data_IF_894354471266
#
_entry.id   IF_894354471266
#
_cell.length_a   1.000
_cell.length_b   1.000
_cell.length_c   1.000
_cell.angle_alpha   90.00
_cell.angle_beta   90.00
_cell.angle_gamma   90.00
#
_symmetry.space_group_name_H-M   'P 1'
#
loop_
_entity.id
_entity.type
_entity.pdbx_description
1 polymer ?
#
# COMPACT_ATOMS: atom_id res chain seq x y z
N UNK A 1 -29.70 22.18 41.09
CA UNK A 1 -29.69 20.68 40.97
C UNK A 1 -29.29 20.79 38.97
N UNK A 2 -28.07 21.40 38.88
CA UNK A 2 -27.47 21.51 37.27
C UNK A 2 -27.75 20.39 36.13
N UNK A 3 -28.46 20.39 35.78
CA UNK A 3 -28.36 18.92 34.66
C UNK A 3 -27.50 19.77 33.96
N UNK A 4 -26.01 18.66 33.85
CA UNK A 4 -24.92 18.69 32.80
C UNK A 4 -25.78 17.98 31.58
N UNK A 5 -26.02 18.74 30.66
CA UNK A 5 -26.07 18.36 29.13
C UNK A 5 -25.17 18.17 28.90
N UNK A 6 -24.92 16.90 28.61
CA UNK A 6 -23.68 16.30 27.92
C UNK A 6 -23.74 16.97 26.44
N UNK A 7 -22.95 17.47 25.67
CA UNK A 7 -22.85 18.35 24.41
C UNK A 7 -23.12 16.78 23.99
N UNK A 8 -23.84 16.77 22.68
CA UNK A 8 -24.42 16.23 21.85
C UNK A 8 -23.12 15.84 20.96
N UNK A 9 -22.19 14.74 21.14
CA UNK A 9 -21.71 14.13 20.14
C UNK A 9 -22.26 13.52 18.72
N UNK A 10 -22.87 14.10 17.64
CA UNK A 10 -23.03 13.50 16.79
C UNK A 10 -22.13 13.02 15.87
N UNK A 11 -21.90 11.79 16.83
CA UNK A 11 -21.19 11.12 15.22
C UNK A 11 -21.62 10.74 13.97
N UNK A 12 -21.62 11.83 13.37
CA UNK A 12 -22.11 11.60 12.12
C UNK A 12 -21.45 10.61 11.21
N UNK A 13 -21.68 9.35 10.83
CA UNK A 13 -21.40 8.54 9.94
C UNK A 13 -21.73 9.45 8.51
N UNK A 14 -22.14 10.31 8.19
CA UNK A 14 -22.10 11.06 6.63
C UNK A 14 -20.50 11.74 6.64
N UNK A 15 -19.57 12.14 7.72
CA UNK A 15 -18.43 12.72 8.09
C UNK A 15 -17.28 11.57 7.45
N UNK A 16 -17.55 10.26 7.90
CA UNK A 16 -16.33 9.84 7.78
C UNK A 16 -16.74 8.73 5.98
N UNK A 17 -17.67 8.24 5.68
CA UNK A 17 -18.59 8.20 4.50
C UNK A 17 -17.51 9.28 3.84
N UNK A 18 -17.61 10.37 4.04
CA UNK A 18 -17.55 11.16 2.94
C UNK A 18 -15.98 11.48 2.79
N UNK A 19 -15.37 11.08 3.88
CA UNK A 19 -13.25 11.10 4.09
C UNK A 19 -13.24 10.18 3.24
N UNK A 20 -13.67 8.55 3.43
CA UNK A 20 -13.33 7.35 2.72
C UNK A 20 -13.82 7.75 1.55
N UNK A 21 -14.89 8.64 0.92
CA UNK A 21 -15.13 8.35 -0.49
C UNK A 21 -14.24 9.94 -1.27
N UNK A 22 -13.60 10.85 -0.55
CA UNK A 22 -12.40 11.50 -0.89
C UNK A 22 -11.11 10.79 -1.07
N UNK A 23 -11.14 9.52 -0.03
CA UNK A 23 -9.59 8.92 -0.20
C UNK A 23 -9.55 7.45 -1.38
N UNK A 24 -10.79 7.36 -1.83
CA UNK A 24 -11.09 6.60 -2.86
C UNK A 24 -11.53 7.62 -4.45
N UNK A 25 -12.04 8.56 -4.28
CA UNK A 25 -11.60 9.25 -5.35
C UNK A 25 -10.31 10.16 -5.80
N UNK A 26 -8.78 9.96 -4.59
CA UNK A 26 -8.13 10.55 -4.77
C UNK A 26 -7.07 9.48 -5.30
N UNK A 27 -7.36 8.19 -5.56
CA UNK A 27 -6.72 7.27 -5.99
C UNK A 27 -7.08 7.08 -7.39
N UNK A 28 -8.10 7.32 -7.71
CA UNK A 28 -8.20 6.85 -9.27
C UNK A 28 -7.39 7.58 -10.38
N UNK A 29 -6.34 8.76 -10.01
CA UNK A 29 -5.55 9.12 -11.39
C UNK A 29 -4.62 7.84 -10.83
N UNK A 30 -4.10 6.78 -9.91
CA UNK A 30 -3.03 6.05 -10.02
C UNK A 30 -4.13 4.50 -10.49
N UNK A 31 -5.21 4.49 -9.98
CA UNK A 31 -6.12 3.23 -10.49
C UNK A 31 -5.87 3.50 -12.18
N UNK A 32 -6.55 4.49 -13.07
CA UNK A 32 -6.16 4.51 -14.11
C UNK A 32 -4.65 4.29 -15.15
N UNK A 33 -3.63 5.03 -13.92
CA UNK A 33 -2.14 4.75 -14.51
C UNK A 33 -2.17 3.29 -14.55
N UNK A 34 -2.40 2.84 -13.50
CA UNK A 34 -2.47 0.83 -13.21
C UNK A 34 -3.49 0.09 -14.36
N UNK A 35 -4.37 0.87 -15.33
CA UNK A 35 -4.95 -0.28 -15.93
C UNK A 35 -4.11 0.39 -17.03
N UNK A 36 -3.43 1.37 -17.43
CA UNK A 36 -2.98 1.39 -18.74
C UNK A 36 -1.69 1.43 -18.75
N UNK A 37 -0.83 0.80 -17.65
CA UNK A 37 0.67 0.12 -17.87
C UNK A 37 0.25 -1.83 -17.25
N UNK A 38 -0.62 -1.86 -16.35
CA UNK A 38 -0.52 -3.14 -16.12
C UNK A 38 -1.99 -3.51 -16.32
N UNK A 39 -2.84 -3.22 -17.78
CA UNK A 39 -3.57 -3.38 -18.29
C UNK A 39 -5.40 -3.90 -17.27
N UNK A 40 -5.94 -4.89 -17.41
CA UNK A 40 -7.52 -4.51 -17.06
C UNK A 40 -7.85 -5.30 -15.46
N UNK A 41 -6.53 -6.34 -15.60
CA UNK A 41 -6.15 -7.29 -14.32
C UNK A 41 -6.92 -6.21 -13.21
N UNK A 42 -6.11 -5.14 -12.66
CA UNK A 42 -6.68 -4.69 -11.74
C UNK A 42 -7.92 -4.01 -11.76
N UNK A 43 -9.05 -4.04 -12.85
CA UNK A 43 -10.41 -3.38 -12.55
C UNK A 43 -11.03 -4.85 -11.88
N UNK A 44 -10.88 -5.97 -12.62
CA UNK A 44 -11.71 -7.20 -12.18
C UNK A 44 -11.19 -7.39 -11.02
N UNK A 45 -9.71 -7.84 -10.50
CA UNK A 45 -9.30 -7.49 -9.07
C UNK A 45 -9.69 -6.75 -8.31
N UNK A 46 -10.14 -5.15 -8.56
CA UNK A 46 -11.34 -4.69 -7.71
C UNK A 46 -12.78 -4.55 -7.76
N UNK A 47 -13.47 -5.38 -8.47
CA UNK A 47 -14.47 -5.63 -8.78
C UNK A 47 -15.02 -7.21 -7.40
N UNK A 48 -14.07 -8.20 -7.59
CA UNK A 48 -13.96 -8.86 -6.97
C UNK A 48 -13.43 -8.90 -5.24
N UNK A 49 -12.55 -7.94 -4.98
CA UNK A 49 -12.52 -7.18 -3.61
C UNK A 49 -13.67 -6.58 -3.19
N UNK A 50 -14.29 -5.53 -3.93
CA UNK A 50 -15.69 -4.91 -3.06
C UNK A 50 -16.35 -5.72 -3.39
N UNK A 51 -16.28 -6.48 -4.04
CA UNK A 51 -17.85 -7.91 -3.47
C UNK A 51 -17.38 -8.84 -2.63
N UNK A 52 -16.16 -9.44 -2.56
CA UNK A 52 -15.62 -10.20 -1.23
C UNK A 52 -15.93 -9.63 0.07
N UNK A 53 -15.62 -8.02 -0.31
CA UNK A 53 -15.69 -7.02 1.49
C UNK A 53 -17.04 -6.93 1.65
N UNK A 54 -17.43 -6.25 1.05
CA UNK A 54 -19.47 -6.16 1.16
C UNK A 54 -19.77 -7.37 1.78
N UNK A 55 -19.90 -8.43 0.96
CA UNK A 55 -20.50 -9.56 1.37
C UNK A 55 -19.94 -9.99 2.70
N UNK A 56 -18.62 -10.24 2.76
CA UNK A 56 -18.21 -10.47 4.11
C UNK A 56 -18.41 -9.52 5.27
N UNK A 57 -18.58 -8.70 5.37
CA UNK A 57 -19.12 -7.39 6.04
C UNK A 57 -20.48 -7.53 6.42
N UNK A 58 -21.22 -7.76 5.34
CA UNK A 58 -22.22 -7.69 5.54
C UNK A 58 -22.84 -9.22 6.47
N UNK A 59 -22.03 -10.49 6.26
CA UNK A 59 -22.12 -11.62 7.28
C UNK A 59 -21.63 -11.51 8.60
N UNK A 60 -20.69 -10.94 8.53
CA UNK A 60 -19.88 -10.21 10.05
C UNK A 60 -20.65 -9.06 10.98
N UNK A 61 -21.60 -8.60 10.43
CA UNK A 61 -22.64 -7.39 11.02
C UNK A 61 -24.01 -8.62 11.53
N UNK A 62 -24.26 -9.04 10.84
CA UNK A 62 -25.66 -9.82 10.75
C UNK A 62 -25.56 -10.99 11.57
N UNK A 63 -24.14 -11.80 11.63
CA UNK A 63 -24.30 -12.48 13.07
C UNK A 63 -24.00 -11.81 14.50
N UNK A 64 -23.08 -10.42 14.63
CA UNK A 64 -23.67 -9.37 15.79
C UNK A 64 -24.89 -8.87 15.87
N UNK A 65 -26.21 -9.41 14.95
CA UNK A 65 -27.16 -8.78 15.32
C UNK A 65 -27.74 -7.26 15.19
N UNK A 66 -26.24 -6.85 14.35
CA UNK A 66 -26.61 -5.03 14.09
C UNK A 66 -27.61 -5.19 12.90
N UNK A 67 -27.91 -3.54 12.53
CA UNK A 67 -28.31 -3.52 10.83
C UNK A 67 -26.99 -2.98 9.83
N UNK A 68 -27.25 -3.70 8.72
CA UNK A 68 -25.43 -3.86 8.26
C UNK A 68 -25.99 -2.34 7.39
N UNK A 69 -26.74 -2.28 6.84
CA UNK A 69 -27.07 -0.89 6.26
C UNK A 69 -26.25 0.38 6.53
N UNK A 70 -26.50 0.62 7.91
CA UNK A 70 -25.52 1.62 8.68
C UNK A 70 -24.14 1.70 8.86
N UNK A 71 -23.38 0.19 8.63
CA UNK A 71 -22.02 0.18 8.36
C UNK A 71 -21.55 -0.11 7.41
N UNK A 72 -22.16 -0.64 6.24
CA UNK A 72 -21.28 -0.72 4.85
C UNK A 72 -22.14 0.65 4.24
N UNK A 73 -22.65 1.49 4.33
CA UNK A 73 -22.47 2.95 4.13
C UNK A 73 -21.43 4.13 4.07
N UNK A 74 -20.83 3.10 5.18
CA UNK A 74 -19.26 4.37 5.51
C UNK A 74 -18.27 4.38 4.49
N UNK A 75 -18.50 3.18 3.65
CA UNK A 75 -17.11 2.88 2.40
C UNK A 75 -15.88 2.64 2.68
N UNK A 76 -15.74 2.30 4.09
CA UNK A 76 -14.98 2.25 4.94
C UNK A 76 -14.26 0.36 4.16
N UNK A 77 -14.66 -0.55 4.28
CA UNK A 77 -14.49 -1.35 3.33
C UNK A 77 -14.47 -1.67 2.07
N UNK A 78 -15.22 -0.87 1.15
CA UNK A 78 -14.81 -0.33 -0.20
C UNK A 78 -13.56 -0.16 -0.32
N UNK A 79 -13.02 1.33 0.86
CA UNK A 79 -11.74 1.59 0.35
C UNK A 79 -10.40 0.57 0.95
N UNK A 80 -10.79 -0.47 2.08
CA UNK A 80 -10.00 -1.70 2.59
C UNK A 80 -10.14 -2.35 1.12
N UNK A 81 -10.72 -2.81 0.43
CA UNK A 81 -11.03 -3.85 -0.46
C UNK A 81 -10.16 -2.98 -1.59
N UNK A 82 -9.94 -1.87 -2.31
CA UNK A 82 -9.70 -0.97 -3.34
C UNK A 82 -8.01 -1.07 -2.87
N UNK A 83 -7.45 -0.38 -1.72
CA UNK A 83 -6.16 -0.49 -1.33
C UNK A 83 -5.62 -1.89 -1.77
N UNK A 84 -6.21 -2.87 -1.24
CA UNK A 84 -5.50 -4.19 -1.47
C UNK A 84 -5.90 -4.94 -3.22
N UNK A 85 -6.86 -4.39 -3.53
CA UNK A 85 -6.48 -4.69 -5.18
C UNK A 85 -5.43 -4.40 -5.79
N UNK A 86 -4.67 -3.09 -5.62
CA UNK A 86 -4.23 -1.86 -6.18
C UNK A 86 -2.65 -2.56 -5.55
N UNK A 87 -2.64 -3.33 -4.43
CA UNK A 87 -1.81 -3.66 -3.63
C UNK A 87 -0.88 -5.10 -4.70
N UNK A 88 -2.04 -5.94 -5.13
CA UNK A 88 -1.37 -7.15 -5.11
C UNK A 88 -1.12 -7.43 -6.70
N UNK A 89 -0.73 -8.35 -7.28
CA UNK A 89 -0.09 -8.41 -9.28
C UNK A 89 -1.88 -8.56 -9.96
N UNK A 90 -2.11 -7.53 -11.12
CA UNK A 90 -2.51 -7.46 -11.48
C UNK A 90 -4.03 -8.92 -11.92
N UNK A 91 -2.73 -9.95 -12.54
CA UNK A 91 -3.69 -11.30 -12.84
C UNK A 91 -3.27 -12.52 -11.66
N UNK A 92 -3.14 -12.25 -10.69
CA UNK A 92 -3.58 -13.23 -9.91
C UNK A 92 -4.20 -13.86 -9.83
N UNK A 93 -4.33 -14.78 -9.11
CA UNK A 93 -5.44 -15.49 -9.35
C UNK A 93 -7.09 -15.50 -8.64
N UNK A 94 -8.06 -16.06 -9.35
CA UNK A 94 -8.83 -15.02 -8.06
C UNK A 94 -9.33 -15.09 -6.71
N UNK A 95 -8.87 -16.41 -6.49
CA UNK A 95 -8.91 -17.22 -5.15
C UNK A 95 -8.00 -16.18 -4.10
N UNK A 96 -6.78 -15.31 -4.75
CA UNK A 96 -6.07 -14.05 -3.75
C UNK A 96 -6.56 -13.53 -3.05
N UNK A 97 -7.54 -12.54 -3.84
CA UNK A 97 -7.78 -11.47 -3.72
C UNK A 97 -8.67 -11.96 -2.54
N UNK A 98 -10.03 -13.18 -2.93
CA UNK A 98 -10.93 -13.34 -2.16
C UNK A 98 -10.34 -13.55 -0.53
N UNK A 99 -9.03 -14.33 -0.47
CA UNK A 99 -8.76 -14.96 0.71
C UNK A 99 -8.30 -13.83 1.41
N UNK A 100 -7.88 -12.72 0.88
CA UNK A 100 -6.99 -11.45 1.15
C UNK A 100 -7.81 -10.42 1.97
N UNK A 101 -8.84 -10.61 0.91
CA UNK A 101 -10.01 -9.39 1.24
C UNK A 101 -10.65 -9.96 2.64
N UNK A 102 -11.19 -11.33 2.65
CA UNK A 102 -11.42 -12.05 3.64
C UNK A 102 -10.60 -11.52 5.48
N UNK A 103 -9.31 -11.95 5.11
CA UNK A 103 -8.52 -11.78 5.83
C UNK A 103 -8.28 -10.24 6.49
N UNK A 104 -8.07 -9.02 5.64
CA UNK A 104 -8.39 -7.80 5.84
C UNK A 104 -9.71 -7.32 6.71
N UNK A 105 -10.88 -7.51 6.27
CA UNK A 105 -12.39 -7.50 6.35
C UNK A 105 -12.35 -8.44 8.08
N UNK A 106 -12.30 -9.64 7.98
CA UNK A 106 -12.27 -10.92 9.22
C UNK A 106 -11.57 -10.10 10.40
N UNK A 107 -10.23 -10.46 9.89
CA UNK A 107 -9.35 -10.80 10.99
C UNK A 107 -8.74 -8.95 11.04
N UNK A 108 -8.80 -8.27 10.21
CA UNK A 108 -8.02 -7.07 10.57
C UNK A 108 -8.97 -5.73 11.04
N UNK A 109 -10.09 -6.17 10.72
CA UNK A 109 -11.52 -5.26 11.18
C UNK A 109 -12.43 -5.55 11.77
N UNK A 110 -13.50 -7.03 11.69
CA UNK A 110 -14.47 -7.56 12.31
C UNK A 110 -14.06 -8.00 13.83
N UNK A 111 -12.70 -8.86 13.84
CA UNK A 111 -12.63 -9.37 15.31
C UNK A 111 -12.49 -8.40 16.55
N UNK A 112 -11.77 -6.96 15.81
CA UNK A 112 -11.51 -6.02 17.01
C UNK A 112 -12.86 -5.17 17.26
N UNK A 113 -13.91 -5.24 16.67
CA UNK A 113 -15.16 -5.03 16.73
C UNK A 113 -16.00 -3.91 15.53
N UNK A 114 -15.19 -3.75 14.64
CA UNK A 114 -15.59 -2.86 13.74
C UNK A 114 -14.36 -1.23 13.06
N UNK A 115 -14.90 -0.35 12.53
CA UNK A 115 -14.00 0.49 12.61
C UNK A 115 -14.07 1.12 13.39
N UNK A 116 -12.30 1.86 13.51
CA UNK A 116 -12.31 2.60 14.95
C UNK A 116 -11.78 2.01 15.86
N UNK A 117 -11.57 0.57 16.03
CA UNK A 117 -11.08 -0.37 17.32
C UNK A 117 -10.18 -1.57 16.61
N UNK A 118 -9.68 -1.58 15.26
CA UNK A 118 -8.37 -1.93 14.86
C UNK A 118 -7.33 -1.53 14.90
N UNK A 119 -5.86 -1.91 15.85
CA UNK A 119 -4.93 -1.14 16.18
C UNK A 119 -4.15 -1.63 14.77
N UNK A 120 -4.59 -2.46 13.34
CA UNK A 120 -3.45 -2.52 12.41
C UNK A 120 -4.96 -1.91 11.09
N UNK A 121 -3.96 -1.28 10.47
CA UNK A 121 -4.32 -1.18 8.81
C UNK A 121 -5.07 -2.93 8.40
N UNK A 122 -6.30 -2.74 8.07
CA UNK A 122 -7.07 -4.01 7.82
C UNK A 122 -6.29 -4.50 6.62
N UNK A 123 -6.17 -3.58 5.52
CA UNK A 123 -5.65 -4.05 4.42
C UNK A 123 -4.24 -4.63 4.16
N UNK A 124 -3.37 -3.95 4.75
CA UNK A 124 -1.71 -4.44 5.11
C UNK A 124 -1.90 -5.77 5.89
N UNK A 125 -2.91 -5.87 6.74
CA UNK A 125 -2.67 -7.40 7.36
C UNK A 125 -3.59 -8.82 6.42
N UNK A 126 -4.60 -7.92 5.55
CA UNK A 126 -4.74 -9.06 3.93
C UNK A 126 -3.83 -8.94 3.41
N UNK A 127 -3.07 -8.44 3.32
CA UNK A 127 -1.51 -8.11 2.30
C UNK A 127 -0.61 -9.22 2.99
N UNK A 128 -0.03 -8.82 3.68
CA UNK A 128 0.67 -9.37 4.39
C UNK A 128 0.44 -11.08 4.83
N UNK A 129 -0.34 -11.26 5.25
CA UNK A 129 -1.18 -12.75 5.24
C UNK A 129 -0.67 -13.33 3.81
N UNK A 130 -0.77 -12.75 2.88
CA UNK A 130 -1.11 -13.71 1.57
C UNK A 130 0.28 -13.90 0.91
N UNK A 131 1.30 -12.64 1.10
CA UNK A 131 2.46 -12.58 1.01
C UNK A 131 3.37 -13.69 1.65
N UNK A 132 3.35 -14.14 2.83
CA UNK A 132 3.54 -15.07 3.46
C UNK A 132 3.05 -16.60 3.26
N UNK A 133 1.90 -16.38 2.70
CA UNK A 133 1.12 -17.73 2.64
C UNK A 133 1.26 -17.92 1.57
N UNK A 134 1.26 -17.26 0.54
CA UNK A 134 1.27 -17.19 -1.24
C UNK A 134 2.27 -17.05 -1.79
N UNK A 135 3.51 -16.84 -1.44
CA UNK A 135 4.79 -15.76 -1.82
C UNK A 135 4.73 -15.54 -3.37
N UNK A 136 4.75 -16.74 -4.34
CA UNK A 136 5.21 -16.88 -5.70
C UNK A 136 3.99 -16.13 -6.34
N UNK A 137 2.39 -16.12 -6.03
CA UNK A 137 1.35 -15.37 -6.55
C UNK A 137 1.62 -14.11 -5.91
N UNK A 138 1.96 -13.08 -4.90
CA UNK A 138 2.25 -12.28 -4.64
C UNK A 138 4.00 -11.58 -5.44
N UNK A 139 4.42 -12.32 -5.87
CA UNK A 139 5.49 -11.27 -6.81
C UNK A 139 5.84 -11.59 -7.96
N UNK A 140 4.85 -12.33 -8.63
CA UNK A 140 4.13 -12.54 -9.81
C UNK A 140 3.73 -11.31 -10.56
N UNK A 141 4.83 -10.50 -11.18
CA UNK A 141 4.17 -9.19 -11.45
C UNK A 141 4.16 -9.09 -13.27
N UNK A 142 2.98 -9.24 -14.32
CA UNK A 142 3.50 -8.72 -15.76
C UNK A 142 4.33 -7.70 -15.40
N UNK A 143 4.99 -7.81 -16.47
CA UNK A 143 5.97 -6.41 -16.87
C UNK A 143 4.53 -4.94 -17.21
N UNK A 144 5.26 -3.68 -17.36
CA UNK A 144 4.22 -3.01 -18.35
C UNK A 144 3.80 -3.41 -19.57
N UNK A 145 2.75 -3.19 -20.09
CA UNK A 145 1.88 -3.49 -21.46
C UNK A 145 2.97 -3.22 -22.42
N UNK A 146 3.31 -1.91 -22.50
CA UNK A 146 4.51 -1.65 -23.47
C UNK A 146 5.70 -2.21 -24.17
N UNK A 147 6.00 -3.14 -22.90
CA UNK A 147 7.19 -4.16 -23.18
C UNK A 147 6.72 -5.56 -23.29
N UNK A 148 5.51 -5.86 -23.79
CA UNK A 148 4.40 -7.08 -24.44
C UNK A 148 4.78 -6.82 -25.74
N UNK A 149 4.80 -8.17 -26.20
CA UNK A 149 4.53 -8.33 -27.87
C UNK A 149 3.14 -8.29 -27.90
N UNK A 150 2.22 -8.95 -27.55
CA UNK A 150 0.72 -9.49 -27.84
C UNK A 150 0.08 -8.76 -25.64
N UNK A 151 0.11 -7.84 -25.90
CA UNK A 151 -0.69 -7.31 -24.18
C UNK A 151 -1.85 -8.30 -24.23
N UNK A 152 -2.15 -8.38 -22.84
CA UNK A 152 -3.26 -9.36 -22.94
C UNK A 152 -4.74 -7.96 -23.52
N UNK A 153 -5.61 -8.73 -23.34
CA UNK A 153 -6.90 -8.07 -23.65
C UNK A 153 -7.79 -8.18 -22.28
N UNK A 154 -9.15 -7.33 -22.27
CA UNK A 154 -9.78 -7.59 -20.82
C UNK A 154 -10.51 -9.34 -21.25
N UNK A 155 -10.36 -9.71 -22.31
CA UNK A 155 -10.86 -11.31 -22.17
C UNK A 155 -9.86 -12.08 -21.28
N UNK A 156 -8.63 -11.98 -22.01
CA UNK A 156 -7.71 -12.42 -21.79
C UNK A 156 -7.17 -12.04 -20.17
N UNK A 157 -7.88 -10.65 -19.73
CA UNK A 157 -7.95 -10.46 -18.12
C UNK A 157 -8.11 -11.75 -17.40
N UNK A 158 -9.98 -11.96 -17.70
CA UNK A 158 -10.72 -12.78 -17.06
C UNK A 158 -10.16 -13.54 -17.05
N UNK A 159 -9.56 -14.69 -18.22
CA UNK A 159 -9.39 -15.99 -18.33
C UNK A 159 -8.57 -16.34 -17.39
N UNK A 160 -7.29 -15.48 -17.43
CA UNK A 160 -6.32 -15.27 -16.52
C UNK A 160 -6.27 -15.52 -15.43
N UNK A 161 -7.18 -14.41 -14.81
CA UNK A 161 -7.48 -14.49 -13.32
C UNK A 161 -8.67 -15.57 -12.77
N UNK A 162 -9.37 -16.63 -13.75
CA UNK A 162 -10.12 -17.55 -13.41
C UNK A 162 -9.67 -18.78 -14.07
N UNK A 163 -8.95 -18.84 -14.82
CA UNK A 163 -8.55 -20.20 -15.62
C UNK A 163 -6.96 -20.57 -15.41
N UNK A 164 -5.94 -19.41 -15.30
CA UNK A 164 -4.42 -19.19 -15.04
C UNK A 164 -4.04 -19.23 -16.67
N UNK A 165 -4.93 -19.39 -17.94
CA UNK A 165 -4.47 -19.15 -19.11
C UNK A 165 -5.18 -18.03 -19.96
N UNK A 166 -4.28 -17.30 -21.29
CA UNK A 166 -5.27 -16.84 -21.93
C UNK A 166 -6.37 -17.10 -22.83
N UNK A 167 -7.05 -16.49 -23.58
CA UNK A 167 -7.95 -16.97 -24.47
C UNK A 167 -7.46 -17.73 -25.41
N UNK A 168 -5.73 -17.37 -26.06
CA UNK A 168 -5.16 -18.40 -26.90
C UNK A 168 -4.36 -19.55 -26.24
N UNK A 169 -4.57 -19.85 -24.73
CA UNK A 169 -4.05 -20.94 -24.07
C UNK A 169 -2.77 -20.86 -23.71
N UNK A 170 -2.14 -18.97 -23.35
CA UNK A 170 -0.56 -19.14 -22.98
C UNK A 170 -1.30 -18.78 -21.16
N UNK A 171 0.39 -19.46 -20.79
CA UNK A 171 0.04 -19.33 -19.69
C UNK A 171 1.54 -17.56 -19.19
N UNK A 172 0.76 -16.95 -18.06
CA UNK A 172 1.56 -15.93 -17.63
C UNK A 172 2.87 -15.86 -17.99
N UNK A 173 3.76 -16.65 -17.62
CA UNK A 173 5.36 -16.92 -17.83
C UNK A 173 5.38 -17.12 -19.34
N UNK A 174 4.33 -17.34 -20.35
CA UNK A 174 4.76 -17.35 -21.74
C UNK A 174 4.68 -16.48 -22.05
N UNK A 175 3.59 -15.20 -21.77
CA UNK A 175 3.69 -13.70 -22.83
C UNK A 175 5.13 -13.13 -22.17
N UNK A 176 5.80 -13.48 -21.13
CA UNK A 176 6.94 -13.10 -20.86
C UNK A 176 8.19 -13.59 -21.54
N UNK A 177 7.92 -15.24 -21.83
CA UNK A 177 9.31 -15.50 -22.62
C UNK A 177 9.90 -15.15 -23.42
N UNK A 178 9.25 -14.23 -24.23
CA UNK A 178 9.71 -13.73 -25.63
C UNK A 178 11.19 -12.56 -25.34
N UNK A 179 10.83 -11.91 -24.16
CA UNK A 179 11.85 -10.48 -24.08
C UNK A 179 13.09 -11.09 -23.24
N UNK A 180 13.96 -10.97 -23.50
CA UNK A 180 15.39 -11.05 -22.80
C UNK A 180 15.09 -10.17 -21.66
N UNK A 181 16.27 -10.40 -20.65
CA UNK A 181 16.27 -9.69 -19.45
C UNK A 181 14.53 -9.25 -18.25
N UNK A 182 13.60 -10.04 -19.02
CA UNK A 182 12.94 -9.56 -18.20
C UNK A 182 12.20 -10.57 -17.44
N UNK A 183 12.12 -10.38 -16.30
CA UNK A 183 12.01 -11.44 -15.10
C UNK A 183 10.40 -10.92 -14.85
N UNK A 184 9.24 -12.10 -14.58
CA UNK A 184 8.19 -11.64 -13.68
C UNK A 184 8.23 -10.69 -12.38
N UNK A 185 9.45 -10.24 -12.16
CA UNK A 185 9.81 -9.53 -11.09
C UNK A 185 9.36 -7.86 -10.67
N UNK A 186 9.42 -7.79 -9.88
CA UNK A 186 9.35 -5.79 -9.25
C UNK A 186 10.40 -5.60 -9.85
N UNK A 187 10.70 -4.27 -10.39
CA UNK A 187 12.15 -3.29 -10.35
C UNK A 187 12.92 -3.30 -9.26
N UNK A 188 12.19 -3.31 -8.26
CA UNK A 188 13.18 -3.61 -6.61
C UNK A 188 13.91 -4.78 -6.42
N UNK A 189 13.04 -6.22 -6.69
CA UNK A 189 13.17 -7.71 -6.43
C UNK A 189 14.42 -7.96 -7.49
N UNK A 190 14.16 -7.21 -9.06
CA UNK A 190 14.96 -7.35 -10.20
C UNK A 190 16.35 -6.43 -9.67
N UNK A 191 16.26 -5.51 -9.40
CA UNK A 191 17.21 -4.95 -8.44
C UNK A 191 18.38 -5.63 -7.42
N UNK A 192 17.47 -6.09 -6.24
CA UNK A 192 18.01 -6.91 -5.20
C UNK A 192 18.43 -8.11 -5.71
N UNK A 193 18.09 -9.41 -6.36
CA UNK A 193 18.68 -10.11 -6.91
C UNK A 193 19.78 -9.66 -7.69
N UNK A 194 20.31 -9.13 -8.76
CA UNK A 194 21.04 -8.55 -9.58
C UNK A 194 22.26 -8.19 -8.29
N UNK A 195 21.78 -7.17 -7.36
CA UNK A 195 23.33 -6.75 -6.21
C UNK A 195 23.27 -8.11 -5.64
N UNK A 196 22.37 -9.25 -5.35
CA UNK A 196 23.15 -10.09 -4.48
C UNK A 196 24.04 -11.35 -5.60
N UNK A 197 24.11 -11.43 -6.69
CA UNK A 197 24.80 -11.56 -7.50
C UNK A 197 25.94 -11.02 -8.23
N UNK A 198 25.78 -9.93 -8.04
CA UNK A 198 26.88 -8.80 -9.03
C UNK A 198 27.61 -7.69 -8.08
N UNK A 199 28.88 -7.62 -7.49
CA UNK A 199 29.22 -6.80 -6.32
C UNK A 199 30.20 -5.76 -6.72
N UNK A 200 30.38 -5.40 -7.89
CA UNK A 200 31.10 -4.56 -8.95
C UNK A 200 30.32 -3.21 -9.23
N UNK A 201 30.78 -2.41 -9.75
CA UNK A 201 29.98 -1.00 -9.76
C UNK A 201 29.73 -0.93 -11.51
N UNK A 202 30.90 -2.03 -12.31
CA UNK A 202 30.35 -2.07 -13.34
C UNK A 202 28.90 -2.55 -13.80
N UNK A 203 28.51 -3.32 -12.56
CA UNK A 203 27.21 -4.02 -13.09
C UNK A 203 25.68 -3.38 -12.93
N UNK A 204 26.06 -2.01 -11.88
CA UNK A 204 24.96 -1.20 -11.99
C UNK A 204 24.64 -0.30 -13.35
N UNK A 205 25.10 -0.77 -14.12
CA UNK A 205 25.15 0.17 -15.78
C UNK A 205 24.35 -1.04 -16.66
N UNK A 206 24.80 -2.29 -16.44
CA UNK A 206 23.90 -3.39 -16.85
C UNK A 206 22.60 -3.42 -16.36
N UNK A 207 22.63 -3.32 -14.75
CA UNK A 207 21.06 -3.42 -14.29
C UNK A 207 19.80 -2.19 -15.02
N UNK A 208 20.34 -1.10 -15.49
CA UNK A 208 19.52 -0.04 -16.23
C UNK A 208 19.56 -0.27 -17.21
N UNK A 209 20.17 -1.12 -18.11
CA UNK A 209 20.18 -1.61 -19.72
C UNK A 209 19.00 -2.63 -19.71
N UNK A 210 18.59 -3.34 -18.71
CA UNK A 210 17.54 -4.14 -18.59
C UNK A 210 15.89 -3.38 -19.46
N UNK A 211 15.15 -4.06 -20.09
CA UNK A 211 13.88 -3.21 -20.60
C UNK A 211 12.81 -2.88 -19.55
N UNK A 212 13.22 -3.09 -18.58
CA UNK A 212 12.35 -2.68 -17.09
C UNK A 212 12.61 -1.00 -16.89
N UNK A 213 14.07 -1.07 -17.48
CA UNK A 213 14.37 0.48 -16.59
C UNK A 213 14.52 1.12 -17.87
N UNK A 214 14.37 2.49 -18.06
CA UNK A 214 14.13 3.42 -19.51
C UNK A 214 15.20 3.21 -20.11
N UNK A 215 16.45 2.36 -20.06
CA UNK A 215 17.28 2.36 -21.02
C UNK A 215 17.86 3.42 -20.99
N UNK A 216 17.95 4.83 -20.88
CA UNK A 216 18.62 5.84 -20.96
C UNK A 216 19.35 6.39 -20.19
N UNK A 217 20.14 5.42 -19.37
CA UNK A 217 20.65 6.06 -18.33
C UNK A 217 20.42 6.61 -16.76
N UNK A 218 19.10 6.10 -16.97
CA UNK A 218 18.18 6.45 -15.56
C UNK A 218 17.58 5.30 -15.05
N UNK A 219 17.62 4.88 -13.70
CA UNK A 219 17.30 3.99 -13.01
C UNK A 219 15.70 3.88 -12.74
N UNK A 220 14.99 4.75 -13.61
CA UNK A 220 13.44 4.42 -13.33
C UNK A 220 12.91 3.47 -14.05
N UNK A 221 11.81 3.01 -12.92
CA UNK A 221 11.42 1.49 -13.72
C UNK A 221 9.95 2.27 -14.68
N UNK A 222 9.81 1.75 -15.94
CA UNK A 222 8.86 2.34 -16.93
C UNK A 222 7.39 1.68 -16.23
N UNK A 223 5.98 1.92 -15.98
CA UNK A 223 5.01 1.66 -15.42
C UNK A 223 4.81 2.39 -13.69
N UNK A 224 5.99 1.85 -13.83
CA UNK A 224 6.15 2.27 -11.80
C UNK A 224 6.16 3.40 -10.89
N UNK A 225 7.04 4.06 -11.95
CA UNK A 225 7.89 5.34 -11.57
C UNK A 225 5.82 6.05 -12.05
N UNK A 226 5.12 6.22 -12.94
CA UNK A 226 4.02 6.81 -13.68
C UNK A 226 2.74 6.82 -12.53
N UNK A 227 2.55 5.47 -11.84
CA UNK A 227 1.73 4.59 -10.67
C UNK A 227 2.17 5.46 -9.70
N UNK A 228 3.27 5.81 -9.25
CA UNK A 228 3.62 6.53 -7.82
C UNK A 228 3.54 8.16 -8.15
N UNK A 229 3.48 8.80 -9.09
CA UNK A 229 3.49 9.67 -9.19
C UNK A 229 2.34 10.36 -9.29
N UNK A 230 1.34 9.28 -10.01
CA UNK A 230 -0.05 9.17 -9.65
C UNK A 230 -0.33 9.33 -8.27
N UNK A 231 -0.10 8.27 -7.65
CA UNK A 231 -0.14 8.43 -6.36
C UNK A 231 -0.03 9.63 -4.88
N UNK A 232 1.58 10.11 -5.72
CA UNK A 232 1.66 11.32 -5.23
C UNK A 232 0.69 12.41 -5.55
N UNK A 233 -0.36 12.76 -6.87
CA UNK A 233 -0.77 13.97 -7.27
C UNK A 233 -2.23 13.50 -6.45
N UNK A 234 -2.35 12.27 -6.29
CA UNK A 234 -3.52 11.84 -5.29
C UNK A 234 -3.61 12.68 -3.84
N UNK A 235 -2.23 11.93 -3.58
CA UNK A 235 -1.88 12.37 -1.96
C UNK A 235 -2.20 13.95 -1.83
N UNK A 236 -1.42 14.42 -2.44
CA UNK A 236 -1.12 16.37 -2.73
C UNK A 236 -2.55 16.92 -2.67
N UNK A 237 -3.38 16.17 -3.05
CA UNK A 237 -4.92 16.55 -3.31
C UNK A 237 -5.72 16.44 -1.74
N UNK A 238 -5.21 14.89 -1.05
CA UNK A 238 -5.94 15.16 -0.17
C UNK A 238 -5.41 15.38 1.00
N UNK A 239 -3.75 16.28 0.52
CA UNK A 239 -3.32 17.62 1.68
C UNK A 239 -3.94 18.84 1.50
N UNK A 240 -4.22 18.74 0.44
CA UNK A 240 -5.02 20.24 0.06
C UNK A 240 -6.59 20.63 0.79
N UNK A 241 -6.97 19.13 0.80
CA UNK A 241 -8.76 19.09 1.00
C UNK A 241 -8.67 18.78 1.95
N UNK A 242 -7.42 18.86 3.28
CA UNK A 242 -7.16 18.78 4.20
C UNK A 242 -7.83 17.37 5.19
N UNK A 243 -8.23 16.26 4.08
CA UNK A 243 -7.95 14.71 4.44
C UNK A 243 -7.77 14.18 5.15
N UNK A 244 -6.37 14.51 4.68
CA UNK A 244 -5.31 13.73 5.66
C UNK A 244 -4.08 15.27 6.06
N UNK A 245 -3.26 14.73 7.23
CA UNK A 245 -1.91 15.41 7.38
C UNK A 245 -1.00 15.22 6.84
N UNK A 246 -0.01 16.41 6.26
CA UNK A 246 1.21 15.91 5.78
C UNK A 246 2.14 15.71 6.48
N UNK A 247 2.15 15.89 8.12
CA UNK A 247 3.41 15.40 9.17
C UNK A 247 3.87 13.32 8.56
N UNK A 248 2.86 12.55 8.58
CA UNK A 248 2.83 11.42 8.22
C UNK A 248 4.16 10.82 6.92
N UNK A 249 2.95 10.98 5.55
CA UNK A 249 3.64 11.15 4.23
C UNK A 249 4.99 12.09 4.48
N UNK A 250 5.45 12.96 4.33
CA UNK A 250 6.65 13.98 4.47
C UNK A 250 7.56 13.41 5.54
N UNK A 251 7.25 12.86 6.99
CA UNK A 251 8.27 12.18 7.96
C UNK A 251 8.74 11.21 7.14
N UNK A 252 8.08 9.86 6.66
CA UNK A 252 7.95 8.74 6.17
C UNK A 252 9.00 8.68 4.71
N UNK A 253 8.55 9.61 3.87
CA UNK A 253 9.27 10.12 2.66
C UNK A 253 10.95 10.90 3.09
N UNK A 254 10.95 11.39 3.41
CA UNK A 254 12.26 11.93 3.96
C UNK A 254 13.60 11.33 5.05
N UNK A 255 12.56 10.53 5.69
CA UNK A 255 13.28 9.70 6.91
C UNK A 255 14.13 8.38 5.99
N UNK A 256 13.16 8.18 5.28
CA UNK A 256 13.44 7.26 3.88
C UNK A 256 14.71 7.60 2.99
N UNK A 257 14.65 8.70 2.51
CA UNK A 257 15.47 9.40 1.77
C UNK A 257 16.97 9.56 2.37
N UNK A 258 16.52 10.22 3.27
CA UNK A 258 18.01 10.24 4.08
C UNK A 258 18.77 9.41 4.24
N UNK A 259 18.10 8.04 4.65
CA UNK A 259 18.69 6.86 5.16
C UNK A 259 19.21 6.43 3.54
N UNK A 260 18.81 6.22 2.48
CA UNK A 260 18.61 5.46 1.32
C UNK A 260 20.13 6.57 0.62
N UNK A 261 19.94 7.80 1.16
CA UNK A 261 21.39 8.66 0.50
C UNK A 261 22.53 8.73 1.60
N UNK A 262 22.04 7.97 2.24
CA UNK A 262 23.42 8.12 3.48
C UNK A 262 24.38 6.60 3.06
N UNK A 263 23.44 5.75 3.08
CA UNK A 263 24.25 4.74 2.14
C UNK A 263 24.72 4.34 0.59
N UNK A 264 24.18 5.69 -0.17
CA UNK A 264 24.96 5.55 -1.27
C UNK A 264 26.49 6.05 -1.14
N UNK A 265 26.44 6.87 -0.66
CA UNK A 265 27.57 7.24 -0.12
C UNK A 265 28.92 5.91 0.85
N UNK A 266 28.22 5.26 1.48
CA UNK A 266 29.39 4.04 1.74
C UNK A 266 29.70 2.97 0.81
N UNK A 267 29.36 3.35 -0.60
CA UNK A 267 30.02 2.43 -1.61
C UNK A 267 29.06 1.03 -1.95
N UNK A 268 27.68 1.55 -1.41
CA UNK A 268 27.06 0.16 -2.03
C UNK A 268 25.78 0.35 -2.71
N UNK A 269 26.57 0.27 -4.17
CA UNK A 269 25.17 0.41 -5.39
C UNK A 269 24.02 -0.04 -5.24
N UNK A 270 23.24 0.80 -5.01
CA UNK A 270 21.51 0.50 -5.13
C UNK A 270 20.78 1.21 -6.05
N UNK A 271 19.38 0.91 -6.43
CA UNK A 271 19.15 2.17 -7.68
C UNK A 271 18.82 3.50 -6.43
N UNK A 272 18.78 4.58 -7.40
CA UNK A 272 19.52 5.74 -6.49
C UNK A 272 17.71 6.53 -5.57
N UNK A 273 18.78 6.78 -4.62
CA UNK A 273 17.03 7.18 -3.36
C UNK A 273 15.90 7.86 -3.82
N UNK A 274 15.65 8.57 -4.79
CA UNK A 274 14.81 8.75 -5.98
C UNK A 274 14.28 7.72 -6.46
N UNK A 275 14.57 6.98 -7.21
CA UNK A 275 14.02 6.01 -8.12
C UNK A 275 13.37 4.95 -7.08
N UNK A 276 13.90 4.86 -5.80
CA UNK A 276 13.42 4.33 -4.59
C UNK A 276 12.03 4.54 -4.18
N UNK A 277 12.16 5.90 -4.09
CA UNK A 277 10.89 6.83 -3.99
C UNK A 277 9.99 6.77 -4.55
N UNK A 278 10.02 6.72 -5.96
CA UNK A 278 8.64 6.34 -7.21
C UNK A 278 8.81 4.69 -7.63
N UNK A 279 9.77 4.09 -6.98
CA UNK A 279 9.40 2.19 -7.26
C UNK A 279 8.67 1.42 -6.04
N UNK A 280 8.02 0.63 -6.44
CA UNK A 280 7.53 -0.10 -5.22
C UNK A 280 5.80 0.58 -4.93
N UNK A 281 5.48 0.53 -3.43
CA UNK A 281 4.17 1.15 -3.15
C UNK A 281 4.72 2.09 -2.17
N UNK A 282 6.13 2.86 -2.29
CA UNK A 282 6.22 3.90 -1.02
C UNK A 282 5.58 5.00 -1.46
N UNK A 283 4.99 5.49 -2.70
CA UNK A 283 3.78 6.71 -2.38
C UNK A 283 2.69 6.53 -1.49
N UNK A 284 1.87 5.23 -2.28
CA UNK A 284 0.85 4.59 -2.10
C UNK A 284 0.79 4.49 -0.65
N UNK A 285 2.03 3.41 0.24
CA UNK A 285 1.96 3.80 1.35
C UNK A 285 2.24 4.95 2.45
N UNK A 286 2.79 5.85 2.03
CA UNK A 286 3.28 7.13 2.60
C UNK A 286 1.75 8.09 2.46
N UNK A 287 0.93 8.27 1.30
CA UNK A 287 0.03 9.13 1.23
C UNK A 287 -1.61 8.05 1.58
N UNK A 288 -1.74 6.79 1.59
CA UNK A 288 -2.73 6.25 1.20
C UNK A 288 -3.08 4.84 2.65
N UNK A 289 -2.08 4.62 3.03
CA UNK A 289 -1.91 3.86 4.46
C UNK A 289 -1.52 4.42 5.28
N UNK A 290 -0.23 4.72 5.62
CA UNK A 290 0.33 4.83 6.94
C UNK A 290 -0.45 6.19 7.41
N UNK A 291 -1.40 6.73 6.42
CA UNK A 291 -2.08 7.91 6.85
C UNK A 291 -3.52 7.38 7.56
N UNK A 292 -3.73 6.36 7.77
CA UNK A 292 -5.16 5.84 7.82
C UNK A 292 -5.37 6.40 9.37
N UNK A 293 -6.47 7.34 9.69
CA UNK A 293 -6.83 8.00 10.78
C UNK A 293 -7.69 7.48 12.14
N UNK A 294 -7.60 5.45 12.03
CA UNK A 294 -7.84 4.82 12.71
C UNK A 294 -6.28 4.29 13.55
N UNK A 295 -5.79 4.32 12.80
CA UNK A 295 -4.09 2.98 13.35
C UNK A 295 -3.26 3.96 13.37
N UNK A 296 -2.85 5.38 12.67
CA UNK A 296 -1.88 5.75 13.04
C UNK A 296 -2.04 7.21 14.31
N UNK A 297 -1.19 7.11 14.42
CA UNK A 297 -0.67 8.30 15.65
C UNK A 297 -1.41 9.71 15.83
N UNK A 298 -2.22 10.08 16.44
CA UNK A 298 -2.89 11.29 16.47
C UNK A 298 -2.24 12.61 16.45
N UNK A 299 -1.38 12.68 17.35
CA UNK A 299 -0.81 13.83 18.16
C UNK A 299 -0.02 14.45 16.59
N UNK A 300 0.34 15.67 17.00
CA UNK A 300 0.78 16.15 15.64
C UNK A 300 2.76 15.71 15.63
N UNK A 301 2.82 15.65 16.82
CA UNK A 301 4.27 15.18 16.94
C UNK A 301 4.50 13.74 17.04
N UNK A 302 3.09 13.19 17.22
CA UNK A 302 3.37 11.40 17.21
C UNK A 302 3.63 11.01 15.53
N UNK A 303 2.62 11.99 15.05
CA UNK A 303 2.74 11.73 13.52
C UNK A 303 4.15 11.97 12.83
N UNK A 304 5.21 12.71 13.05
CA UNK A 304 6.42 12.80 12.39
C UNK A 304 6.95 11.65 13.36
N UNK A 305 6.89 11.19 14.45
CA UNK A 305 7.64 10.35 14.85
C UNK A 305 7.36 8.86 14.34
N UNK A 306 5.86 8.40 13.92
CA UNK A 306 5.02 7.36 13.58
C UNK A 306 5.72 7.25 12.00
N UNK A 307 5.77 8.46 10.92
CA UNK A 307 5.78 8.51 9.72
C UNK A 307 7.56 8.49 9.83
N UNK A 308 8.55 8.93 10.96
CA UNK A 308 9.68 8.50 10.44
C UNK A 308 10.16 7.02 10.88
N UNK A 309 9.19 6.53 12.09
CA UNK A 309 9.31 5.04 11.91
C UNK A 309 9.14 3.76 10.86
N UNK A 310 8.10 4.37 9.91
CA UNK A 310 7.75 3.87 9.22
C UNK A 310 8.27 3.99 7.89
N UNK A 311 8.97 5.24 7.64
CA UNK A 311 10.44 4.84 6.86
C UNK A 311 11.82 4.57 7.09
N UNK A 312 12.35 4.80 8.26
CA UNK A 312 12.78 3.45 8.71
C UNK A 312 13.11 2.24 8.69
N UNK A 313 11.70 1.62 8.79
CA UNK A 313 11.40 0.16 8.96
C UNK A 313 11.48 -0.25 6.77
N UNK A 314 10.98 0.61 6.56
CA UNK A 314 10.73 0.54 4.71
C UNK A 314 12.40 0.10 4.48
N UNK A 315 13.03 1.35 4.72
CA UNK A 315 14.84 1.23 4.62
C UNK A 315 15.30 0.05 5.05
N UNK A 316 15.51 -0.26 6.58
CA UNK A 316 15.51 -1.62 6.85
C UNK A 316 15.28 -3.01 6.12
N UNK A 317 14.01 -3.34 5.91
CA UNK A 317 13.63 -4.44 4.93
C UNK A 317 13.69 -4.27 3.39
N UNK A 318 13.68 -3.05 2.82
CA UNK A 318 14.38 -3.36 1.52
C UNK A 318 16.26 -3.05 1.62
N UNK A 319 16.46 -2.99 2.40
CA UNK A 319 18.25 -3.19 2.40
C UNK A 319 18.50 -4.75 3.21
N UNK A 320 18.20 -4.78 4.00
CA UNK A 320 18.24 -6.03 4.93
C UNK A 320 17.48 -7.01 4.90
N UNK A 321 16.35 -6.90 4.65
CA UNK A 321 14.98 -8.12 4.46
C UNK A 321 15.81 -8.57 3.38
N UNK A 322 14.50 -9.79 3.11
CA UNK A 322 14.08 -10.86 2.00
C UNK A 322 13.21 -10.42 0.77
N UNK A 323 12.08 -8.87 1.70
CA UNK A 323 11.22 -8.62 0.93
C UNK A 323 11.72 -8.02 -0.11
N UNK A 324 11.63 -7.59 -1.03
CA UNK A 324 11.87 -6.57 -2.14
C UNK A 324 11.19 -5.20 -1.65
N UNK A 325 9.87 -5.31 -1.46
CA UNK A 325 9.38 -3.76 -0.90
C UNK A 325 8.95 -4.44 0.67
N UNK A 326 9.13 -3.38 1.66
CA UNK A 326 8.38 -3.53 2.81
C UNK A 326 7.68 -2.65 3.56
N UNK A 327 6.91 -2.28 2.35
CA UNK A 327 5.94 -0.82 3.09
C UNK A 327 4.99 -1.78 4.02
N UNK A 328 3.92 -2.60 3.85
CA UNK A 328 3.15 -3.29 4.37
C UNK A 328 3.75 -3.65 5.52
N UNK A 329 4.61 -4.69 5.79
CA UNK A 329 5.03 -4.81 7.56
C UNK A 329 6.13 -3.65 8.07
N UNK A 330 6.39 -2.28 7.21
CA UNK A 330 6.78 -1.16 8.08
C UNK A 330 5.87 -0.48 8.85
N UNK A 331 4.42 -0.57 8.32
CA UNK A 331 3.41 -0.15 8.27
C UNK A 331 2.61 -0.94 9.92
N UNK A 332 2.49 -2.43 9.99
CA UNK A 332 2.09 -3.06 10.69
C UNK A 332 2.83 -2.86 12.11
N UNK A 333 4.48 -2.86 11.67
CA UNK A 333 5.32 -2.76 12.95
C UNK A 333 5.32 -1.46 13.64
N UNK A 334 4.92 -0.19 12.67
CA UNK A 334 4.98 1.27 13.93
C UNK A 334 3.63 1.10 14.19
N UNK A 335 2.86 0.42 13.45
CA UNK A 335 0.51 0.39 14.59
C UNK A 335 1.21 -0.09 15.79
N UNK A 336 2.03 -1.02 16.13
CA UNK A 336 2.65 -1.65 17.25
C UNK A 336 3.07 -0.82 18.17
N UNK A 337 3.65 0.55 17.74
CA UNK A 337 4.54 1.19 18.40
C UNK A 337 3.34 2.65 18.59
N UNK A 338 2.20 3.00 17.67
CA UNK A 338 1.01 4.01 17.82
C UNK A 338 0.85 4.74 19.41
N UNK A 339 0.21 3.04 20.41
CA UNK A 339 -0.13 3.28 21.93
C UNK A 339 1.37 4.61 22.88
N UNK A 340 2.45 3.50 22.64
CA UNK A 340 3.39 4.06 23.44
C UNK A 340 3.94 5.46 22.66
N UNK A 341 4.04 6.01 21.21
CA UNK A 341 3.98 6.93 20.74
C UNK A 341 3.28 8.09 21.06
N UNK A 342 1.99 7.66 21.06
CA UNK A 342 0.95 8.88 21.85
C UNK A 342 1.07 9.02 23.29
N UNK A 343 1.28 7.96 23.60
CA UNK A 343 1.41 8.24 25.33
C UNK A 343 2.47 9.10 25.15
N UNK A 344 3.74 9.19 24.94
CA UNK A 344 4.55 10.26 25.19
C UNK A 344 4.71 11.48 24.52
N UNK A 345 3.55 11.24 23.72
CA UNK A 345 3.83 13.22 22.62
C UNK A 345 2.24 13.75 23.03
N UNK A 346 1.24 13.08 23.98
CA UNK A 346 0.27 13.86 24.48
C UNK A 346 0.75 15.25 24.92
N UNK A 347 -0.07 16.40 24.30
CA UNK A 347 -0.36 17.71 24.95
C UNK A 347 -0.46 17.96 26.44
N UNK A 348 0.13 18.58 26.97
CA UNK A 348 0.34 18.82 27.79
C UNK A 348 -1.25 19.41 28.76
N UNK A 349 -1.99 18.74 29.13
CA UNK A 349 -3.52 19.63 29.53
C UNK A 349 -3.37 21.07 30.35
N UNK A 350 -3.20 22.12 30.15
CA UNK A 350 -3.69 23.38 30.96
C UNK A 350 -4.13 22.59 32.38
N UNK A 351 -3.53 23.15 33.34
CA UNK A 351 -3.92 22.97 35.03
C UNK A 351 -3.48 21.38 35.75
N UNK A 352 -2.43 20.91 34.96
CA UNK A 352 -1.67 19.73 35.84
C UNK A 352 -0.40 20.63 36.30
N UNK A 353 -0.09 20.12 37.33
CA UNK A 353 0.98 20.61 38.23
C UNK A 353 2.46 20.20 37.22
N UNK A 354 3.17 20.85 37.50
CA UNK A 354 4.26 20.31 36.43
C UNK A 354 4.83 19.70 37.73
N UNK A 355 5.47 18.42 37.51
CA UNK A 355 6.26 17.63 38.46
C UNK A 355 7.69 18.02 38.48
N UNK A 356 7.96 19.44 39.98
CA UNK A 356 8.87 19.71 39.96
C UNK A 356 9.90 19.18 39.81
N UNK A 357 11.07 20.18 39.03
CA UNK A 357 12.29 19.66 39.41
C UNK A 357 12.53 19.00 40.10
N UNK A 358 13.03 17.66 40.90
CA UNK A 358 14.01 17.59 41.94
C UNK A 358 15.28 17.56 41.81
#
# INVERSE_FOLDING_TARGET
MFKMVSSPHTHSGKLTARIMFWVMLAMMPAFFTQIYYFGFGVVLQSVLAIGTAIIAEFIAIKLRSKKPLNYLSDFSVSLTALILAMAIPPYAPYWIIIIGTLCAVLLGKQVYGGLGQNPFNPAMIGYVILLISFPLQMTTWLPPINLLQEPPTFSDAFSLIFSGLTTDGFTLSQLTHNIDGITQATPLDSAKIFYKSHTQLNDFYELIKLPIFMGNGTDFAQGWWQVNVAFLVGGIFLILKRVIHWQIPVAMLVTFFCLATATAFTGFTHLSAISQLVSGAMMFGAFFIATDPVTASITPRGKIIFGALVGLFVYLIRYHGNFPDGVAFAILLSNICVPLIDHYTRPRVSGYPTKGKK
#
